data_IF_606107887414
#
_entry.id   IF_606107887414
#
_cell.length_a   1.000
_cell.length_b   1.000
_cell.length_c   1.000
_cell.angle_alpha   90.00
_cell.angle_beta   90.00
_cell.angle_gamma   90.00
#
_symmetry.space_group_name_H-M   'P 1'
#
loop_
_entity.id
_entity.type
_entity.pdbx_description
1 polymer ?
#
# COMPACT_ATOMS: atom_id res chain seq x y z
N UNK A 1 -4.20 4.01 -9.41
CA UNK A 1 -4.10 5.96 -8.82
C UNK A 1 -5.25 5.51 -8.66
N UNK A 2 -5.54 6.45 -6.94
CA UNK A 2 -6.76 6.63 -7.05
C UNK A 2 -6.17 8.53 -6.40
N UNK A 3 -7.52 9.77 -7.04
CA UNK A 3 -6.71 10.77 -6.94
C UNK A 3 -8.42 11.59 -6.85
N UNK A 4 -8.12 13.10 -6.42
CA UNK A 4 -8.88 14.03 -6.04
C UNK A 4 -9.28 13.78 -4.95
N UNK A 5 -10.79 13.68 -4.55
CA UNK A 5 -11.07 14.46 -3.29
C UNK A 5 -10.88 12.93 -2.58
N UNK A 6 -9.70 13.08 -1.84
CA UNK A 6 -9.57 11.43 -1.34
C UNK A 6 -8.96 11.82 0.30
N UNK A 7 -9.56 13.48 0.48
CA UNK A 7 -9.72 14.08 2.12
C UNK A 7 -10.87 13.92 2.57
N UNK A 8 -12.36 13.89 2.45
CA UNK A 8 -13.33 13.76 2.44
C UNK A 8 -13.52 12.31 3.51
N UNK A 9 -15.35 12.42 3.39
CA UNK A 9 -15.76 10.91 4.30
C UNK A 9 -16.86 10.35 3.38
N UNK A 10 -17.12 9.59 3.64
CA UNK A 10 -17.70 8.68 2.72
C UNK A 10 -18.43 7.94 3.70
N UNK A 11 -19.93 7.28 2.73
CA UNK A 11 -20.87 6.36 3.34
C UNK A 11 -20.66 5.27 2.85
N UNK A 12 -20.25 4.18 4.23
CA UNK A 12 -20.09 2.84 3.49
C UNK A 12 -21.10 1.78 3.50
N UNK A 13 -21.00 0.98 2.84
CA UNK A 13 -22.60 -0.28 2.82
C UNK A 13 -23.31 -0.32 4.01
N UNK A 14 -22.95 -0.03 5.21
CA UNK A 14 -23.33 0.20 6.28
C UNK A 14 -24.29 1.33 6.20
N UNK A 15 -24.22 1.98 5.46
CA UNK A 15 -24.03 3.78 5.89
C UNK A 15 -24.10 4.36 7.08
N UNK A 16 -22.55 4.12 7.57
CA UNK A 16 -21.72 4.91 8.21
C UNK A 16 -20.90 5.61 7.20
N UNK A 17 -20.37 7.23 8.12
CA UNK A 17 -19.67 7.86 7.88
C UNK A 17 -18.54 7.53 8.11
N UNK A 18 -17.67 7.51 7.43
CA UNK A 18 -15.96 7.18 7.04
C UNK A 18 -15.06 7.79 6.62
N UNK A 19 -13.87 7.95 6.90
CA UNK A 19 -12.86 7.99 5.75
C UNK A 19 -12.31 7.45 4.55
N UNK A 20 -11.66 7.92 3.78
CA UNK A 20 -11.81 7.15 2.87
C UNK A 20 -10.67 5.61 3.22
N UNK A 21 -9.66 5.76 3.91
CA UNK A 21 -9.39 4.27 4.62
C UNK A 21 -9.68 3.42 4.95
N UNK A 22 -11.19 3.38 5.88
CA UNK A 22 -12.12 2.24 6.37
C UNK A 22 -12.38 2.06 4.92
N UNK A 23 -13.35 2.96 4.47
CA UNK A 23 -14.56 2.87 3.29
C UNK A 23 -13.54 1.69 1.92
N UNK A 24 -12.34 1.77 2.13
CA UNK A 24 -10.94 1.32 1.10
C UNK A 24 -10.89 -0.45 1.78
N UNK A 25 -10.66 0.03 2.98
CA UNK A 25 -10.11 -1.75 3.90
C UNK A 25 -11.86 -2.27 4.34
N UNK A 26 -12.96 -1.64 4.10
CA UNK A 26 -14.27 -2.23 4.05
C UNK A 26 -14.36 -3.13 3.11
N UNK A 27 -14.56 -2.46 1.72
CA UNK A 27 -14.86 -2.61 0.14
C UNK A 27 -13.62 -3.98 -0.23
N UNK A 28 -12.60 -3.32 0.32
CA UNK A 28 -11.64 -4.91 -0.32
C UNK A 28 -11.42 -6.07 0.71
N UNK A 29 -11.84 -6.04 1.88
CA UNK A 29 -12.46 -6.96 2.69
C UNK A 29 -13.74 -7.90 2.07
N UNK A 30 -14.94 -7.49 1.49
CA UNK A 30 -15.52 -7.70 0.95
C UNK A 30 -15.20 -8.19 -0.51
N UNK A 31 -14.25 -7.56 -1.31
CA UNK A 31 -13.99 -8.44 -2.38
C UNK A 31 -13.00 -9.64 -2.08
N UNK A 32 -13.40 -10.24 -0.94
CA UNK A 32 -12.17 -11.29 -0.47
C UNK A 32 -10.77 -11.68 -0.85
N UNK A 33 -9.76 -10.30 -0.48
CA UNK A 33 -8.82 -10.27 -0.06
C UNK A 33 -8.36 -10.59 0.95
N UNK A 34 -7.24 -11.51 1.01
CA UNK A 34 -6.96 -12.42 1.94
C UNK A 34 -5.99 -11.64 3.29
N UNK A 35 -5.41 -10.44 2.73
CA UNK A 35 -4.76 -9.40 3.48
C UNK A 35 -5.12 -7.97 2.70
N UNK A 36 -5.44 -7.20 3.51
CA UNK A 36 -5.83 -5.65 3.22
C UNK A 36 -4.30 -5.34 4.07
N UNK A 37 -3.42 -4.55 3.54
CA UNK A 37 -2.62 -3.77 4.25
C UNK A 37 -2.27 -2.49 3.95
N UNK A 38 -2.27 -1.36 5.04
CA UNK A 38 -2.47 0.30 4.79
C UNK A 38 -1.46 0.54 5.24
N UNK A 39 -0.77 1.80 4.14
CA UNK A 39 0.87 2.18 4.81
C UNK A 39 0.43 3.86 4.32
N UNK A 40 0.96 4.16 5.22
CA UNK A 40 1.52 5.53 4.83
C UNK A 40 3.32 6.04 5.76
N UNK A 41 3.90 6.91 5.17
CA UNK A 41 5.27 6.89 5.95
C UNK A 41 5.50 7.43 7.29
N UNK A 42 4.46 7.97 7.66
CA UNK A 42 4.68 8.66 9.43
C UNK A 42 4.19 7.39 10.21
N UNK A 43 3.08 6.26 9.84
CA UNK A 43 2.61 5.35 11.09
C UNK A 43 3.13 4.20 10.56
N UNK A 44 3.48 4.00 9.02
CA UNK A 44 3.98 2.74 8.89
C UNK A 44 2.93 1.72 8.02
N UNK A 45 3.28 0.35 8.39
CA UNK A 45 2.33 -0.54 7.64
C UNK A 45 0.90 -0.70 8.92
N UNK A 46 -0.30 -0.56 8.48
CA UNK A 46 -1.47 -1.00 9.34
C UNK A 46 -1.98 -2.51 8.54
N UNK A 47 -2.26 -3.32 9.29
CA UNK A 47 -2.43 -4.56 8.78
C UNK A 47 -1.60 -5.63 9.58
N UNK A 48 -2.13 -7.37 9.21
CA UNK A 48 -1.51 -8.21 9.90
C UNK A 48 0.10 -8.67 8.90
N UNK A 49 1.00 -8.34 9.14
CA UNK A 49 2.50 -8.32 8.59
C UNK A 49 3.10 -9.86 8.80
N UNK A 50 2.89 -10.85 9.60
CA UNK A 50 3.32 -11.59 9.89
C UNK A 50 3.18 -13.25 8.95
N UNK A 51 2.32 -13.04 7.71
CA UNK A 51 2.76 -13.41 6.99
C UNK A 51 3.16 -13.38 5.47
N UNK A 52 3.56 -11.91 5.46
CA UNK A 52 4.53 -11.55 4.46
C UNK A 52 5.79 -11.90 4.37
N UNK A 53 6.27 -12.02 3.49
CA UNK A 53 7.90 -11.68 3.19
C UNK A 53 8.37 -10.25 3.30
N UNK A 54 9.05 -10.23 4.52
CA UNK A 54 9.76 -9.94 4.72
C UNK A 54 10.90 -10.19 4.17
N UNK A 55 11.89 -9.20 3.86
CA UNK A 55 13.40 -8.82 3.65
C UNK A 55 14.27 -9.92 4.66
N UNK A 56 14.16 -11.49 3.87
CA UNK A 56 15.19 -12.52 4.79
C UNK A 56 16.56 -11.40 4.70
N UNK A 57 17.50 -11.46 5.82
CA UNK A 57 18.18 -10.99 6.00
C UNK A 57 19.36 -11.53 4.89
N UNK A 58 20.01 -9.96 4.48
CA UNK A 58 21.16 -10.30 3.40
C UNK A 58 21.87 -11.26 4.02
N UNK A 59 21.88 -12.86 3.41
CA UNK A 59 23.22 -13.75 4.13
C UNK A 59 24.41 -12.56 3.22
N UNK A 60 25.30 -11.97 4.11
CA UNK A 60 26.12 -11.38 3.82
C UNK A 60 27.29 -12.32 4.33
N UNK A 61 27.62 -12.78 2.78
CA UNK A 61 28.68 -13.79 2.93
C UNK A 61 29.68 -12.70 2.67
N UNK A 62 30.13 -12.31 4.23
CA UNK A 62 31.05 -12.10 4.92
C UNK A 62 32.06 -12.69 5.55
N UNK A 63 33.35 -12.38 4.95
CA UNK A 63 34.33 -12.91 5.50
C UNK A 63 34.49 -13.07 7.06
N UNK A 64 34.84 -14.44 7.45
CA UNK A 64 34.86 -14.25 9.25
C UNK A 64 35.90 -12.96 9.34
N UNK A 65 36.20 -12.21 10.38
CA UNK A 65 36.22 -11.67 11.69
C UNK A 65 36.13 -12.13 12.61
N UNK A 66 36.51 -12.77 13.60
CA UNK A 66 35.97 -12.70 15.32
C UNK A 66 36.32 -12.12 15.87
N UNK A 67 35.52 -10.98 16.41
CA UNK A 67 36.02 -10.51 17.76
C UNK A 67 34.70 -10.71 18.70
N UNK A 68 35.09 -11.50 19.51
CA UNK A 68 34.47 -11.81 20.94
C UNK A 68 34.89 -10.71 21.84
N UNK A 69 33.39 -10.15 22.45
CA UNK A 69 32.96 -10.08 23.82
C UNK A 69 31.72 -9.83 24.32
N UNK A 70 31.53 -10.68 25.05
CA UNK A 70 30.20 -10.18 26.18
C UNK A 70 29.08 -9.95 26.37
N UNK A 71 28.16 -10.93 25.96
CA UNK A 71 27.06 -11.07 27.19
C UNK A 71 26.12 -9.36 27.42
N UNK A 72 25.03 -9.19 26.24
CA UNK A 72 23.88 -8.91 26.57
C UNK A 72 22.83 -9.58 26.41
N UNK A 73 21.98 -10.34 27.43
CA UNK A 73 20.88 -11.63 27.24
C UNK A 73 19.70 -10.14 26.85
N UNK A 74 19.37 -9.67 25.36
CA UNK A 74 18.16 -8.84 25.21
C UNK A 74 16.99 -10.10 25.41
N UNK A 75 16.14 -10.57 26.13
CA UNK A 75 15.01 -10.79 26.51
C UNK A 75 14.26 -10.57 25.37
N UNK A 76 13.71 -10.77 24.35
CA UNK A 76 12.88 -10.91 23.19
C UNK A 76 11.56 -11.00 23.86
N UNK A 77 11.04 -9.42 24.22
CA UNK A 77 9.57 -9.98 24.83
C UNK A 77 8.14 -9.96 23.93
N UNK A 78 7.74 -10.96 23.58
CA UNK A 78 6.46 -11.21 22.41
C UNK A 78 5.62 -9.99 22.70
N UNK A 79 6.25 -8.75 21.80
CA UNK A 79 5.43 -7.62 21.54
C UNK A 79 4.29 -8.07 20.72
N UNK A 80 3.07 -7.83 20.55
CA UNK A 80 2.33 -7.59 19.67
C UNK A 80 2.48 -7.74 18.18
N UNK A 81 2.50 -8.82 17.46
CA UNK A 81 2.50 -8.62 15.88
C UNK A 81 1.39 -7.76 14.95
N UNK A 82 0.90 -6.99 15.62
CA UNK A 82 0.05 -5.77 14.55
C UNK A 82 0.94 -4.99 14.33
N UNK A 83 1.76 -5.17 13.09
CA UNK A 83 2.52 -4.26 12.31
C UNK A 83 2.30 -2.69 12.16
N UNK A 84 1.40 -1.90 13.32
CA UNK A 84 2.06 -0.47 13.28
C UNK A 84 3.00 -0.29 13.46
N UNK A 85 4.03 0.90 12.86
CA UNK A 85 4.81 1.23 13.15
C UNK A 85 6.37 0.76 12.31
N UNK A 86 6.11 -0.41 11.97
CA UNK A 86 6.95 -0.95 10.87
C UNK A 86 6.98 -0.51 9.40
N UNK A 87 8.26 -0.67 8.93
CA UNK A 87 8.49 -0.33 7.56
C UNK A 87 8.08 1.78 7.16
N UNK A 88 8.24 2.10 7.49
CA UNK A 88 8.14 3.75 7.25
C UNK A 88 8.64 3.98 6.32
N UNK A 89 10.15 3.38 5.67
CA UNK A 89 10.50 4.10 4.75
C UNK A 89 10.03 3.46 3.26
N UNK A 90 9.92 4.21 2.03
CA UNK A 90 9.14 3.34 0.92
C UNK A 90 10.02 3.19 0.37
N UNK A 91 11.16 2.51 0.53
CA UNK A 91 12.15 1.18 -0.26
C UNK A 91 11.80 0.02 0.69
N UNK A 92 11.44 0.13 2.11
CA UNK A 92 11.03 -0.81 2.66
C UNK A 92 9.31 -1.91 2.26
N UNK A 93 8.96 -0.71 2.26
CA UNK A 93 7.60 -1.50 1.60
C UNK A 93 7.33 -1.81 0.57
N UNK A 94 8.40 -0.63 -0.39
CA UNK A 94 7.94 -1.05 -2.20
C UNK A 94 9.21 -2.56 -1.82
N UNK A 95 9.84 -3.03 -1.22
CA UNK A 95 10.34 -4.45 -1.45
C UNK A 95 9.78 -5.70 -1.14
N UNK A 96 8.69 -5.15 0.34
CA UNK A 96 7.66 -6.39 0.81
C UNK A 96 6.64 -6.55 -0.61
N UNK A 97 5.90 -5.42 -1.10
CA UNK A 97 5.18 -5.23 -2.05
C UNK A 97 5.35 -6.08 -3.19
N UNK A 98 7.07 -5.52 -3.81
CA UNK A 98 7.65 -6.66 -4.81
C UNK A 98 8.09 -7.68 -4.67
N UNK A 99 8.04 -8.65 -3.18
CA UNK A 99 8.09 -10.11 -3.30
C UNK A 99 6.74 -11.11 -3.12
N UNK A 100 6.09 -10.21 -2.76
CA UNK A 100 5.01 -10.75 -2.12
C UNK A 100 3.75 -10.76 -3.69
N UNK A 101 3.78 -9.57 -3.87
CA UNK A 101 2.87 -9.57 -5.70
C UNK A 101 3.32 -11.24 -6.32
N UNK A 102 4.64 -11.16 -5.96
CA UNK A 102 5.24 -12.47 -7.03
C UNK A 102 4.75 -14.25 -6.29
N UNK A 103 3.83 -13.57 -5.45
CA UNK A 103 3.23 -15.14 -4.56
C UNK A 103 1.86 -15.35 -5.34
N UNK A 104 1.79 -16.69 -5.72
CA UNK A 104 0.81 -16.88 -6.49
C UNK A 104 -0.24 -16.84 -5.66
N UNK A 105 -0.25 -17.49 -4.67
CA UNK A 105 -1.33 -18.43 -3.58
C UNK A 105 -2.10 -17.29 -2.59
N UNK A 106 -2.28 -15.71 -2.76
CA UNK A 106 -2.79 -15.10 -1.99
C UNK A 106 -3.16 -13.45 -3.33
N UNK A 107 -4.06 -13.47 -2.48
CA UNK A 107 -4.41 -12.21 -2.84
C UNK A 107 -4.50 -11.04 -1.78
N UNK A 108 -3.60 -10.08 -2.36
CA UNK A 108 -3.49 -9.14 -1.09
C UNK A 108 -3.55 -8.09 -2.06
N UNK A 109 -3.91 -6.93 -1.18
CA UNK A 109 -4.09 -5.52 -1.20
C UNK A 109 -3.25 -4.74 -0.55
N UNK A 110 -2.11 -3.52 -1.20
CA UNK A 110 -1.59 -2.58 -0.77
C UNK A 110 -2.07 -1.09 -0.82
N UNK A 111 -2.42 -0.60 0.37
CA UNK A 111 -2.72 0.48 0.31
C UNK A 111 -1.94 1.71 0.32
N UNK A 112 -1.51 2.46 -0.30
CA UNK A 112 -0.28 2.98 0.18
C UNK A 112 -1.05 4.80 0.25
N UNK A 113 -0.90 5.17 1.29
CA UNK A 113 -1.60 6.93 1.11
C UNK A 113 -0.54 7.72 1.53
N UNK A 114 -0.48 9.15 1.29
CA UNK A 114 -0.24 10.23 1.08
C UNK A 114 0.99 10.15 0.09
N UNK A 115 0.98 9.59 -1.23
CA UNK A 115 1.71 8.73 -2.08
C UNK A 115 1.89 10.65 -3.08
N UNK A 116 1.26 11.21 -2.92
CA UNK A 116 2.11 12.79 -3.40
C UNK A 116 3.47 13.18 -3.08
N UNK A 117 4.26 12.46 -1.20
CA UNK A 117 5.03 12.48 -0.97
C UNK A 117 6.58 11.80 -1.56
N UNK A 118 6.03 11.23 -2.17
CA UNK A 118 6.70 9.29 -2.55
C UNK A 118 7.81 10.22 -3.74
N UNK A 119 7.17 10.87 -4.56
CA UNK A 119 8.11 11.35 -5.83
C UNK A 119 8.33 12.70 -5.98
N UNK A 120 9.20 13.27 -6.23
CA UNK A 120 9.79 14.63 -6.46
C UNK A 120 9.16 15.17 -7.70
N UNK A 121 8.37 16.30 -7.50
CA UNK A 121 7.32 17.09 -8.87
C UNK A 121 8.38 18.03 -9.51
N UNK A 122 7.95 17.72 -10.79
CA UNK A 122 8.53 19.03 -11.80
C UNK A 122 10.21 19.00 -12.01
N UNK A 123 10.76 17.91 -12.27
CA UNK A 123 12.25 17.69 -12.39
C UNK A 123 12.52 16.18 -12.94
N UNK A 124 13.65 15.82 -12.99
CA UNK A 124 14.37 15.11 -13.11
C UNK A 124 14.06 14.23 -11.53
N UNK A 125 13.38 13.08 -11.81
CA UNK A 125 13.62 12.72 -10.49
C UNK A 125 14.76 11.94 -9.62
N UNK A 126 15.35 12.36 -8.37
CA UNK A 126 16.18 11.77 -8.40
C UNK A 126 17.22 10.32 -8.20
N UNK A 127 18.17 9.94 -7.77
CA UNK A 127 18.27 8.44 -8.21
C UNK A 127 17.58 7.19 -7.46
N UNK A 128 17.40 7.85 -5.78
CA UNK A 128 16.68 6.86 -5.52
C UNK A 128 15.34 6.83 -5.73
N UNK A 129 14.45 7.73 -5.98
CA UNK A 129 12.93 8.20 -6.39
C UNK A 129 12.67 7.63 -7.86
N UNK A 130 13.92 7.66 -8.38
CA UNK A 130 13.78 6.28 -9.91
C UNK A 130 13.93 4.85 -9.14
N UNK A 131 14.62 4.82 -8.73
CA UNK A 131 14.54 3.44 -8.01
C UNK A 131 13.44 2.92 -7.80
N UNK A 132 12.66 3.40 -6.61
CA UNK A 132 11.70 3.24 -6.01
C UNK A 132 10.59 3.24 -7.67
N UNK A 133 10.73 4.04 -8.03
CA UNK A 133 9.51 3.89 -9.28
C UNK A 133 9.85 2.58 -10.32
N UNK A 134 10.90 2.36 -10.60
CA UNK A 134 11.39 1.36 -11.71
C UNK A 134 11.24 -0.16 -10.59
N UNK A 135 11.24 -0.63 -9.17
CA UNK A 135 10.93 -1.40 -8.20
C UNK A 135 9.39 -1.42 -8.27
N UNK A 136 8.58 -0.43 -8.30
CA UNK A 136 7.33 -0.45 -7.98
C UNK A 136 6.82 -0.96 -9.82
N UNK A 137 7.48 0.11 -10.98
CA UNK A 137 7.21 -1.37 -12.73
C UNK A 137 7.13 -2.65 -12.39
N UNK A 138 8.22 -2.45 -11.45
CA UNK A 138 8.86 -4.16 -12.22
C UNK A 138 7.76 -4.91 -10.69
N UNK A 139 7.50 -4.71 -10.22
CA UNK A 139 6.04 -5.49 -9.00
C UNK A 139 4.99 -5.60 -10.02
N UNK A 140 4.45 -4.73 -10.57
CA UNK A 140 3.38 -4.19 -11.35
C UNK A 140 3.17 -5.77 -12.59
N UNK A 141 4.88 -5.40 -12.94
CA UNK A 141 4.69 -6.44 -14.30
C UNK A 141 4.92 -7.66 -13.86
N UNK A 142 5.65 -7.93 -12.67
CA UNK A 142 5.90 -9.35 -12.40
C UNK A 142 4.98 -9.73 -11.71
N UNK A 143 3.97 -9.38 -11.40
CA UNK A 143 3.00 -10.13 -10.40
C UNK A 143 2.32 -11.52 -11.48
N UNK A 144 2.38 -12.11 -10.25
CA UNK A 144 1.64 -13.36 -10.61
C UNK A 144 -0.07 -13.31 -10.51
N UNK A 145 -0.69 -14.03 -11.60
CA UNK A 145 -2.04 -13.63 -11.67
C UNK A 145 -2.31 -15.46 -11.87
N UNK A 146 -3.27 -16.13 -10.87
CA UNK A 146 -3.78 -17.13 -10.79
C UNK A 146 -5.68 -17.22 -11.13
N UNK A 147 -5.76 -17.98 -11.99
CA UNK A 147 -7.02 -18.44 -12.50
C UNK A 147 -7.68 -19.62 -11.59
N UNK A 148 -8.32 -19.05 -10.89
CA UNK A 148 -8.96 -20.04 -9.49
C UNK A 148 -10.11 -20.37 -9.79
N UNK A 149 -11.33 -21.72 -10.74
CA UNK A 149 -12.40 -21.48 -10.77
C UNK A 149 -13.42 -19.96 -11.70
N UNK A 150 -12.56 -20.01 -12.63
CA UNK A 150 -12.88 -19.16 -13.35
C UNK A 150 -12.82 -17.43 -13.03
N UNK A 151 -12.51 -17.44 -11.55
CA UNK A 151 -12.17 -16.10 -11.10
C UNK A 151 -10.62 -15.74 -11.01
N UNK A 152 -10.40 -14.64 -11.37
CA UNK A 152 -8.85 -14.09 -11.03
C UNK A 152 -8.20 -13.79 -9.56
N UNK A 153 -7.43 -14.73 -9.13
CA UNK A 153 -6.86 -14.38 -7.94
C UNK A 153 -6.02 -13.21 -7.93
N UNK A 154 -5.41 -12.28 -7.97
CA UNK A 154 -4.55 -11.20 -8.40
C UNK A 154 -4.53 -10.03 -7.00
N UNK A 155 -3.25 -9.91 -6.83
CA UNK A 155 -3.12 -9.28 -5.95
C UNK A 155 -3.37 -7.25 -6.74
N UNK A 156 -3.40 -6.03 -6.08
CA UNK A 156 -3.56 -5.26 -6.09
C UNK A 156 -2.47 -3.84 -5.18
N UNK A 157 -2.22 -3.00 -6.17
CA UNK A 157 -1.79 -1.86 -5.16
C UNK A 157 -2.69 -0.48 -5.68
N UNK A 158 -2.93 0.23 -4.62
CA UNK A 158 -4.23 1.11 -4.53
C UNK A 158 -2.80 2.44 -4.24
N UNK A 159 -2.70 3.11 -4.62
CA UNK A 159 -2.18 4.54 -4.39
C UNK A 159 -2.91 5.20 -4.11
N UNK A 160 -2.58 6.01 -3.09
CA UNK A 160 -4.07 7.45 -2.74
C UNK A 160 -3.32 8.67 -2.98
N UNK A 161 -3.70 9.68 -4.01
CA UNK A 161 -2.75 11.05 -4.10
C UNK A 161 -3.83 12.21 -4.02
N UNK A 162 -3.35 13.40 -3.94
CA UNK A 162 -4.40 14.13 -3.81
C UNK A 162 -4.16 15.14 -5.14
N UNK A 163 -3.73 14.64 -6.43
CA UNK A 163 -3.54 14.91 -8.14
C UNK A 163 -2.48 13.91 -8.41
N UNK A 164 -3.32 13.28 -9.55
CA UNK A 164 -2.80 12.58 -10.35
C UNK A 164 -1.25 13.13 -11.38
N UNK A 165 -1.44 14.24 -11.15
CA UNK A 165 0.13 15.02 -11.76
C UNK A 165 1.26 14.63 -10.57
N UNK A 166 1.15 14.54 -9.36
CA UNK A 166 2.32 14.24 -8.74
C UNK A 166 3.02 13.16 -9.18
N UNK A 167 2.40 12.45 -9.55
CA UNK A 167 3.03 10.91 -10.25
C UNK A 167 4.14 11.29 -11.89
N UNK A 168 4.87 10.83 -12.31
CA UNK A 168 5.39 11.02 -13.16
C UNK A 168 4.41 9.94 -14.40
N UNK A 169 4.24 10.91 -15.52
CA UNK A 169 3.25 10.63 -16.40
C UNK A 169 3.65 9.79 -17.32
N UNK A 170 5.12 9.00 -17.55
CA UNK A 170 5.49 7.60 -18.10
C UNK A 170 4.82 6.76 -17.45
N UNK A 171 4.94 6.59 -15.92
CA UNK A 171 4.15 5.80 -15.12
C UNK A 171 2.92 5.45 -15.38
N UNK A 172 2.15 6.10 -15.29
CA UNK A 172 0.56 6.03 -15.25
C UNK A 172 0.23 5.71 -17.08
N UNK A 173 0.37 6.33 -17.89
CA UNK A 173 0.13 6.96 -19.24
C UNK A 173 0.16 5.88 -19.94
N UNK A 174 1.42 5.59 -20.29
CA UNK A 174 2.17 4.39 -21.05
C UNK A 174 2.24 2.90 -20.06
N UNK A 175 1.38 2.74 -19.38
CA UNK A 175 1.52 1.33 -18.47
C UNK A 175 -0.12 0.88 -18.42
N UNK A 176 -0.29 0.14 -19.56
CA UNK A 176 -1.99 -0.61 -19.34
C UNK A 176 -2.10 -1.34 -18.10
N UNK A 177 -1.45 -1.66 -17.09
CA UNK A 177 -1.22 -2.66 -15.80
C UNK A 177 -1.93 -1.30 -14.74
N UNK A 178 -2.04 0.31 -14.77
CA UNK A 178 -2.16 1.20 -13.82
C UNK A 178 -3.40 1.66 -14.29
N UNK A 179 -4.04 2.25 -13.90
CA UNK A 179 -5.61 2.38 -13.97
C UNK A 179 -5.74 3.85 -12.92
N UNK A 180 -6.35 4.76 -13.56
CA UNK A 180 -6.45 5.75 -12.43
C UNK A 180 -8.24 6.69 -12.31
N UNK A 181 -8.72 6.48 -11.41
CA UNK A 181 -9.94 6.51 -10.80
C UNK A 181 -9.70 8.01 -10.18
N UNK A 182 -10.41 8.70 -10.46
CA UNK A 182 -10.71 10.52 -9.86
C UNK A 182 -11.92 10.29 -8.95
N UNK A 183 -11.97 10.61 -7.39
CA UNK A 183 -13.05 10.41 -7.14
C UNK A 183 -13.33 12.79 -7.20
N UNK A 184 -15.01 12.43 -7.76
CA UNK A 184 -15.32 13.21 -7.50
C UNK A 184 -15.95 14.02 -6.41
N UNK A 185 -16.30 15.79 -6.14
CA UNK A 185 -16.96 15.78 -5.12
C UNK A 185 -17.76 15.69 -4.61
N UNK A 186 -18.96 15.03 -3.46
CA UNK A 186 -19.79 14.70 -3.71
C UNK A 186 -21.17 15.77 -3.88
N UNK A 187 -21.86 14.77 -4.61
CA UNK A 187 -22.85 15.84 -5.47
C UNK A 187 -24.15 16.13 -4.47
N UNK A 188 -25.46 16.97 -4.47
CA UNK A 188 -26.42 17.71 -3.44
C UNK A 188 -26.90 16.39 -2.84
N UNK A 189 -27.28 15.22 -3.82
CA UNK A 189 -28.30 14.26 -3.35
C UNK A 189 -27.02 13.87 -2.29
N UNK A 190 -26.34 13.40 -2.52
CA UNK A 190 -25.23 12.44 -1.51
C UNK A 190 -24.47 13.59 -0.10
N UNK A 191 -24.61 14.64 -0.10
CA UNK A 191 -24.64 15.97 0.72
C UNK A 191 -25.74 15.35 1.81
N UNK A 192 -26.83 16.12 0.92
CA UNK A 192 -28.03 15.98 2.06
C UNK A 192 -28.27 14.24 2.33
N UNK A 193 -27.95 13.10 2.03
CA UNK A 193 -27.92 11.92 2.84
C UNK A 193 -27.10 12.02 4.19
N UNK A 194 -25.62 12.03 3.88
CA UNK A 194 -24.89 12.78 5.11
C UNK A 194 -25.34 13.63 6.20
N UNK A 195 -26.04 14.83 5.64
CA UNK A 195 -26.46 16.05 6.64
C UNK A 195 -27.49 15.48 7.35
N UNK A 196 -28.40 14.23 6.92
CA UNK A 196 -29.54 13.51 7.42
C UNK A 196 -28.99 12.34 8.37
N UNK A 197 -27.67 12.12 8.10
CA UNK A 197 -26.85 10.94 8.79
C UNK A 197 -26.42 11.55 9.85
N UNK A 198 -25.92 12.54 10.21
CA UNK A 198 -25.20 13.59 11.07
C UNK A 198 -26.37 13.75 11.68
N UNK A 199 -27.90 13.95 12.23
CA UNK A 199 -28.16 14.98 12.66
C UNK A 199 -29.28 13.92 13.37
N UNK A 200 -28.89 12.42 13.20
CA UNK A 200 -29.97 11.26 13.34
C UNK A 200 -29.35 10.86 14.50
#
# INVERSE_FOLDING_TARGET
IVDGNVGDVYLNEKKQIVDLKQYLMDMLKGMEYDDVLYWDRIDGVDGDVSRLSVIDEVEVEGDAYSFDDDDEETTSTEEDKTGSGLFKEPSEIFNIIFKNLKKPNRKIAFVLNWADYLFTTGGQLPPDERELLTLLGKAIKDKKVEYLNAEVNESTIILITSKLAMFPISFYQANPEVSCLTLSKPDREEREKMLEKIES
#
